data_IF_842033405550
#
_entry.id   IF_842033405550
#
_cell.length_a   1.000
_cell.length_b   1.000
_cell.length_c   1.000
_cell.angle_alpha   90.00
_cell.angle_beta   90.00
_cell.angle_gamma   90.00
#
_symmetry.space_group_name_H-M   'P 1'
#
loop_
_entity.id
_entity.type
_entity.pdbx_description
1 polymer ?
#
# COMPACT_ATOMS: atom_id res chain seq x y z
N UNK A 1 6.50 -25.15 -7.20
CA UNK A 1 6.37 -23.97 -6.19
C UNK A 1 5.44 -24.46 -5.20
N UNK A 2 5.75 -24.83 -4.11
CA UNK A 2 5.24 -25.77 -3.15
C UNK A 2 3.83 -24.56 -2.05
N UNK A 3 3.14 -25.54 -2.15
CA UNK A 3 1.62 -24.64 -1.58
C UNK A 3 1.77 -23.75 -0.49
N UNK A 4 2.78 -24.02 0.43
CA UNK A 4 3.17 -23.18 1.46
C UNK A 4 3.69 -21.96 1.21
N UNK A 5 4.74 -21.96 -0.03
CA UNK A 5 5.23 -21.07 -0.79
C UNK A 5 4.00 -19.41 -1.05
N UNK A 6 2.94 -20.18 -2.06
CA UNK A 6 1.61 -19.75 -2.16
C UNK A 6 0.94 -18.82 -0.88
N UNK A 7 1.10 -19.63 -0.05
CA UNK A 7 0.09 -18.83 1.29
C UNK A 7 1.20 -18.32 1.80
N UNK A 8 2.63 -18.32 1.91
CA UNK A 8 3.16 -17.05 2.30
C UNK A 8 3.41 -15.80 1.92
N UNK A 9 3.58 -15.88 0.41
CA UNK A 9 3.14 -14.38 -0.74
C UNK A 9 1.81 -14.49 -0.32
N UNK A 10 0.65 -14.59 -0.73
CA UNK A 10 -0.30 -14.07 -0.06
C UNK A 10 -0.36 -13.48 1.32
N UNK A 11 0.18 -14.55 2.31
CA UNK A 11 -0.11 -13.43 3.52
C UNK A 11 0.75 -12.41 3.57
N UNK A 12 1.79 -12.22 3.28
CA UNK A 12 2.35 -11.41 2.68
C UNK A 12 1.86 -9.69 2.17
N UNK A 13 1.23 -10.07 1.08
CA UNK A 13 0.51 -9.28 0.23
C UNK A 13 -0.41 -8.45 1.11
N UNK A 14 -1.59 -9.63 1.63
CA UNK A 14 -2.38 -9.23 2.67
C UNK A 14 -2.49 -8.28 4.10
N UNK A 15 -1.14 -8.55 4.31
CA UNK A 15 -0.36 -7.59 5.67
C UNK A 15 -0.28 -6.29 4.91
N UNK A 16 0.90 -6.12 3.75
CA UNK A 16 1.02 -4.67 2.81
C UNK A 16 0.07 -4.10 2.59
N UNK A 17 -1.07 -4.49 1.73
CA UNK A 17 -2.32 -4.23 1.60
C UNK A 17 -3.23 -3.42 2.75
N UNK A 18 -3.27 -4.11 4.14
CA UNK A 18 -4.18 -4.05 5.42
C UNK A 18 -2.91 -2.89 5.58
N UNK A 19 -1.66 -2.48 5.59
CA UNK A 19 -1.21 -1.35 6.19
C UNK A 19 -1.43 0.00 5.04
N UNK A 20 -1.45 -0.23 3.55
CA UNK A 20 -1.89 0.47 2.96
C UNK A 20 -2.87 1.14 3.15
N UNK A 21 -3.86 -0.08 3.09
CA UNK A 21 -5.26 0.55 3.88
C UNK A 21 -5.40 1.67 5.07
N UNK A 22 -4.96 1.50 5.96
CA UNK A 22 -4.18 2.35 7.20
C UNK A 22 -3.57 3.41 7.11
N UNK A 23 -2.71 4.15 6.49
CA UNK A 23 -2.34 4.86 5.64
C UNK A 23 -3.11 5.54 4.68
N UNK A 24 -3.97 5.16 3.92
CA UNK A 24 -5.29 5.54 2.78
C UNK A 24 -6.33 6.46 4.23
N UNK A 25 -6.70 5.97 4.69
CA UNK A 25 -7.61 5.89 5.88
C UNK A 25 -7.24 7.36 6.63
N UNK A 26 -5.42 7.38 6.89
CA UNK A 26 -5.06 8.62 7.77
C UNK A 26 -5.21 9.31 6.50
N UNK A 27 -5.02 9.13 5.38
CA UNK A 27 -5.25 10.66 4.38
C UNK A 27 -6.34 11.33 4.42
N UNK A 28 -7.70 9.97 4.23
CA UNK A 28 -8.63 10.64 4.27
C UNK A 28 -9.28 11.53 5.60
N UNK A 29 -8.94 10.64 6.48
CA UNK A 29 -9.61 11.87 7.95
C UNK A 29 -8.75 12.62 8.13
N UNK A 30 -7.63 13.17 7.66
CA UNK A 30 -6.58 14.55 7.39
C UNK A 30 -7.12 15.20 6.17
N UNK A 31 -7.59 15.24 5.67
CA UNK A 31 -7.72 15.42 3.95
C UNK A 31 -8.51 17.13 4.42
N UNK A 32 -8.50 17.23 5.54
CA UNK A 32 -8.88 18.58 5.87
C UNK A 32 -8.23 19.32 6.50
N UNK A 33 -7.11 19.10 7.43
CA UNK A 33 -6.19 19.48 8.30
C UNK A 33 -5.23 20.36 7.77
N UNK A 34 -5.28 21.56 8.09
CA UNK A 34 -4.88 22.57 7.53
C UNK A 34 -3.76 23.06 8.81
N UNK A 35 -3.27 22.37 9.69
CA UNK A 35 -2.37 22.56 11.27
C UNK A 35 -2.14 21.56 11.43
N UNK A 36 -1.07 21.17 11.28
CA UNK A 36 -0.62 19.53 12.12
C UNK A 36 0.02 20.59 13.35
N UNK A 37 0.96 19.61 14.25
CA UNK A 37 2.08 19.85 15.22
C UNK A 37 2.95 20.72 14.83
N UNK A 38 3.34 20.52 13.47
CA UNK A 38 4.52 20.92 13.04
C UNK A 38 4.09 22.29 12.72
N UNK A 39 2.86 22.93 12.39
CA UNK A 39 2.57 24.06 11.98
C UNK A 39 2.15 24.23 10.10
N UNK A 40 2.64 23.17 9.63
CA UNK A 40 2.29 22.97 8.10
C UNK A 40 0.94 21.86 7.98
N UNK A 41 0.08 22.34 6.86
CA UNK A 41 -1.09 20.93 6.30
C UNK A 41 -0.31 19.94 6.00
N UNK A 42 -1.35 18.82 6.47
CA UNK A 42 -1.52 17.36 6.41
C UNK A 42 -0.65 17.09 5.06
N UNK A 43 0.31 16.07 4.88
CA UNK A 43 1.09 15.85 3.83
C UNK A 43 0.41 14.33 3.29
N UNK A 44 0.10 13.93 2.37
CA UNK A 44 -0.46 12.62 1.49
C UNK A 44 0.73 11.98 1.64
N UNK A 45 0.52 10.41 2.30
CA UNK A 45 1.34 9.64 2.55
C UNK A 45 1.32 8.61 1.77
N UNK A 46 2.22 7.59 1.17
CA UNK A 46 2.03 6.81 0.22
C UNK A 46 3.08 5.69 0.98
N UNK A 47 2.85 4.10 0.57
CA UNK A 47 3.29 3.44 1.30
C UNK A 47 3.74 2.93 -0.47
N UNK A 48 5.30 2.78 -0.30
CA UNK A 48 6.20 1.80 -1.49
C UNK A 48 6.55 0.32 -0.91
N UNK A 49 6.05 -0.83 -1.81
CA UNK A 49 6.42 -2.11 -1.40
C UNK A 49 7.92 -2.44 -1.87
N UNK A 50 8.65 -3.46 -1.16
CA UNK A 50 9.97 -4.04 -1.54
C UNK A 50 9.66 -5.48 -1.72
N UNK A 51 10.06 -6.26 -2.52
CA UNK A 51 10.43 -7.86 -1.43
C UNK A 51 10.91 -8.01 -0.81
N UNK A 52 10.24 -8.94 -0.10
CA UNK A 52 11.07 -9.23 1.54
C UNK A 52 12.74 -9.71 1.67
N UNK A 53 12.67 -10.28 0.26
CA UNK A 53 14.22 -10.87 0.21
C UNK A 53 14.54 -9.96 -0.94
N UNK A 54 15.32 -8.65 -1.30
CA UNK A 54 15.85 -8.29 -2.86
C UNK A 54 16.95 -8.62 -2.78
N UNK A 55 17.75 -8.78 -3.93
CA UNK A 55 18.91 -9.44 -4.05
C UNK A 55 19.82 -8.16 -5.38
N UNK A 56 20.66 -8.20 -5.83
CA UNK A 56 21.02 -7.26 -6.97
C UNK A 56 20.13 -7.82 -8.55
N UNK A 57 20.06 -6.78 -9.26
CA UNK A 57 19.13 -7.28 -10.47
C UNK A 57 20.39 -8.25 -11.48
N UNK A 58 21.58 -8.00 -11.14
CA UNK A 58 22.74 -9.30 -11.68
C UNK A 58 22.30 -10.74 -11.00
N UNK A 59 22.14 -10.86 -10.02
CA UNK A 59 21.49 -12.05 -9.42
C UNK A 59 20.34 -13.21 -10.01
N UNK A 60 19.51 -11.64 -10.44
CA UNK A 60 18.14 -12.51 -11.11
C UNK A 60 18.41 -12.58 -12.67
N UNK A 61 19.18 -11.83 -13.28
CA UNK A 61 19.94 -12.07 -14.04
C UNK A 61 20.59 -13.16 -14.55
N UNK A 62 21.86 -13.54 -13.96
CA UNK A 62 22.41 -14.36 -13.73
C UNK A 62 21.66 -16.07 -13.56
N UNK A 63 20.46 -15.94 -12.79
CA UNK A 63 19.66 -16.70 -12.30
C UNK A 63 18.50 -17.41 -12.92
N UNK A 64 18.19 -16.67 -14.18
CA UNK A 64 17.37 -16.57 -15.59
C UNK A 64 17.10 -17.71 -16.01
N UNK A 65 18.48 -18.57 -16.32
CA UNK A 65 18.80 -19.57 -17.03
C UNK A 65 18.67 -20.77 -16.39
N UNK A 66 18.38 -21.13 -15.18
CA UNK A 66 18.99 -22.69 -14.53
C UNK A 66 18.32 -22.75 -12.88
N UNK A 67 17.42 -21.44 -12.67
CA UNK A 67 16.73 -21.73 -11.41
C UNK A 67 15.15 -21.16 -11.65
N UNK A 68 14.09 -21.98 -10.97
CA UNK A 68 12.66 -21.70 -10.67
C UNK A 68 13.30 -20.43 -9.75
N UNK A 69 12.83 -19.10 -9.72
CA UNK A 69 13.11 -17.90 -9.10
C UNK A 69 11.61 -17.93 -8.06
N UNK A 70 11.81 -18.60 -6.90
CA UNK A 70 10.82 -18.68 -6.07
C UNK A 70 10.89 -16.65 -5.71
N UNK A 71 9.90 -16.42 -5.72
CA UNK A 71 9.38 -15.23 -5.17
C UNK A 71 9.18 -15.38 -3.99
N UNK A 72 9.55 -14.56 -2.38
CA UNK A 72 9.60 -14.19 -1.35
C UNK A 72 8.50 -13.20 -0.69
N UNK A 73 7.84 -12.76 -1.50
CA UNK A 73 6.38 -12.07 -1.06
C UNK A 73 7.18 -10.64 -0.91
N UNK A 74 6.10 -9.84 -0.66
CA UNK A 74 6.61 -8.34 0.11
C UNK A 74 6.58 -7.96 1.19
N UNK A 75 7.51 -6.35 1.50
CA UNK A 75 7.30 -6.01 2.54
C UNK A 75 6.57 -4.23 2.62
N UNK A 76 6.38 -3.87 3.22
CA UNK A 76 6.43 -2.42 3.26
C UNK A 76 7.47 -1.92 3.48
N UNK A 77 8.37 -1.18 2.63
CA UNK A 77 10.12 -0.79 3.06
C UNK A 77 9.66 0.67 3.50
N UNK A 78 8.76 1.32 3.41
CA UNK A 78 8.64 2.63 3.47
C UNK A 78 7.71 3.88 3.69
N UNK A 79 7.07 4.64 4.57
CA UNK A 79 5.47 5.49 4.31
C UNK A 79 6.37 6.51 4.29
N UNK A 80 6.10 7.09 2.36
CA UNK A 80 6.98 8.65 1.99
C UNK A 80 5.37 9.39 1.45
N UNK A 81 5.68 10.41 2.05
CA UNK A 81 5.01 12.05 1.97
C UNK A 81 5.21 12.24 0.40
N UNK A 82 4.00 12.35 -0.03
CA UNK A 82 4.10 13.03 -1.42
C UNK A 82 4.38 14.17 -1.84
N UNK A 83 5.77 14.73 -2.75
CA UNK A 83 5.74 15.86 -2.69
C UNK A 83 5.34 17.04 -3.69
N UNK A 84 4.36 16.82 -4.24
CA UNK A 84 2.91 17.43 -4.50
C UNK A 84 3.05 18.86 -3.76
N UNK A 85 2.89 19.98 -4.38
CA UNK A 85 2.52 20.69 -3.56
C UNK A 85 1.17 21.00 -2.94
N UNK A 86 0.85 21.87 -2.02
CA UNK A 86 -0.49 22.02 -1.00
C UNK A 86 -1.24 22.85 -1.76
N UNK A 87 -2.67 22.74 -1.71
CA UNK A 87 -3.57 23.07 -2.62
C UNK A 87 -3.74 24.47 -1.71
N UNK A 88 -3.48 25.92 -2.74
CA UNK A 88 -3.85 27.05 -2.36
C UNK A 88 -5.53 27.05 -2.16
N UNK A 89 -6.43 27.36 -0.86
CA UNK A 89 -7.77 27.98 -1.87
C UNK A 89 -7.99 29.22 -0.94
N UNK A 90 -8.74 30.08 -1.55
CA UNK A 90 -9.52 31.67 -1.57
C UNK A 90 -10.08 31.51 0.25
N UNK A 91 -9.68 31.56 0.85
CA UNK A 91 -10.98 31.67 2.33
C UNK A 91 -10.83 32.64 3.22
N UNK A 92 -10.94 34.14 3.23
CA UNK A 92 -10.88 35.04 3.90
C UNK A 92 -11.27 35.39 4.96
N UNK A 93 -12.26 34.15 5.73
CA UNK A 93 -12.67 33.48 6.86
C UNK A 93 -12.25 32.68 7.73
N UNK A 94 -10.83 32.40 7.12
CA UNK A 94 -10.63 30.92 8.24
C UNK A 94 -9.49 31.50 8.69
N UNK A 95 -9.10 30.97 10.01
CA UNK A 95 -7.85 31.23 11.03
C UNK A 95 -7.01 31.42 10.65
N UNK A 96 -6.75 30.10 9.71
CA UNK A 96 -5.19 29.72 9.24
C UNK A 96 -5.09 30.52 7.86
N UNK A 97 -5.94 31.41 7.21
CA UNK A 97 -5.49 32.00 6.42
C UNK A 97 -4.51 33.06 6.24
N UNK A 98 -3.78 33.24 5.54
CA UNK A 98 -2.53 34.15 5.11
C UNK A 98 -3.25 36.03 4.78
N UNK A 99 -2.40 37.02 4.91
CA UNK A 99 -2.50 38.26 4.88
C UNK A 99 -3.38 38.47 3.68
N UNK A 100 -3.44 37.44 2.41
CA UNK A 100 -4.13 37.86 1.13
C UNK A 100 -5.48 36.75 1.41
N UNK A 101 -5.72 36.32 2.21
CA UNK A 101 -7.01 35.36 2.18
C UNK A 101 -6.72 34.02 1.68
N UNK A 102 -4.99 33.52 1.22
CA UNK A 102 -5.53 31.78 0.97
C UNK A 102 -5.01 31.20 2.36
N UNK A 103 -5.64 29.88 2.10
CA UNK A 103 -5.16 28.89 3.15
C UNK A 103 -4.47 27.59 2.31
N UNK A 104 -3.48 27.01 3.24
CA UNK A 104 -2.75 26.37 2.61
C UNK A 104 -3.65 24.92 2.98
N UNK A 105 -4.01 24.47 2.05
CA UNK A 105 -5.15 22.52 2.27
C UNK A 105 -4.08 21.72 1.88
N UNK A 106 -3.83 20.34 2.72
CA UNK A 106 -3.78 18.92 2.43
C UNK A 106 -3.58 18.92 0.49
N UNK A 107 -2.53 18.07 0.50
CA UNK A 107 -2.52 17.50 -1.03
C UNK A 107 -3.18 16.20 -1.13
N UNK A 108 -4.56 16.10 -0.23
CA UNK A 108 -5.27 14.91 -0.58
C UNK A 108 -6.40 15.16 -1.01
N UNK A 109 -6.34 14.31 -1.84
CA UNK A 109 -8.11 14.04 -2.75
C UNK A 109 -8.41 13.17 -2.51
N UNK A 110 -9.66 13.24 -1.40
CA UNK A 110 -10.74 11.95 -1.00
C UNK A 110 -11.19 11.22 -1.86
N UNK A 111 -11.50 11.85 -3.25
CA UNK A 111 -12.17 10.93 -4.20
C UNK A 111 -10.90 9.94 -5.05
N UNK A 112 -9.47 10.31 -5.10
CA UNK A 112 -8.37 9.63 -5.11
C UNK A 112 -8.28 8.85 -4.32
N UNK A 113 -8.22 9.04 -2.81
CA UNK A 113 -8.12 7.79 -1.82
C UNK A 113 -9.33 7.03 -1.71
N UNK A 114 -10.34 7.08 -2.21
CA UNK A 114 -10.95 6.04 -1.89
C UNK A 114 -11.33 5.15 -3.18
N UNK A 115 -10.85 5.73 -3.85
CA UNK A 115 -10.54 4.76 -5.51
C UNK A 115 -9.80 3.69 -5.59
N UNK A 116 -7.82 4.65 -4.32
CA UNK A 116 -6.95 3.60 -3.51
C UNK A 116 -7.62 2.89 -2.86
N UNK A 117 -8.43 3.07 -1.90
CA UNK A 117 -8.80 2.45 -0.65
C UNK A 117 -9.80 1.17 -1.29
N UNK A 118 -10.61 1.15 -2.35
CA UNK A 118 -11.22 -0.05 -2.78
C UNK A 118 -9.96 -0.97 -3.58
N UNK A 119 -9.03 -0.29 -4.35
CA UNK A 119 -8.00 -0.56 -4.97
C UNK A 119 -7.44 -1.74 -3.92
N UNK A 120 -6.80 -1.52 -2.61
CA UNK A 120 -6.38 -2.19 -1.78
C UNK A 120 -7.30 -3.31 -1.38
N UNK A 121 -8.58 -2.82 -0.88
CA UNK A 121 -9.43 -3.92 -0.42
C UNK A 121 -9.58 -4.86 -1.69
N UNK A 122 -9.53 -4.86 -2.82
CA UNK A 122 -9.50 -5.75 -3.82
C UNK A 122 -8.69 -6.66 -3.87
N UNK A 123 -7.74 -6.23 -3.47
CA UNK A 123 -5.94 -6.73 -3.65
C UNK A 123 -6.26 -7.78 -2.11
N UNK A 124 -6.36 -7.41 -0.87
CA UNK A 124 -7.05 -7.70 0.10
C UNK A 124 -7.73 -9.60 -0.14
N UNK A 125 -8.77 -9.05 -0.65
CA UNK A 125 -9.83 -10.51 -1.30
C UNK A 125 -9.19 -11.25 -2.13
N UNK A 126 -8.06 -10.79 -2.82
CA UNK A 126 -7.77 -11.64 -3.75
C UNK A 126 -6.50 -12.49 -3.37
N UNK A 127 -5.80 -11.99 -2.56
CA UNK A 127 -4.86 -12.48 -1.81
C UNK A 127 -5.20 -13.55 -0.84
N UNK A 128 -6.85 -13.60 -0.39
CA UNK A 128 -7.45 -14.72 0.49
C UNK A 128 -8.18 -15.80 -0.16
N UNK A 129 -8.74 -15.04 -1.69
CA UNK A 129 -9.26 -16.33 -2.47
C UNK A 129 -7.62 -17.16 -2.97
N UNK A 130 -6.77 -16.48 -3.06
CA UNK A 130 -5.34 -17.08 -3.78
C UNK A 130 -4.68 -18.44 -2.46
N UNK A 131 -5.46 -17.77 -1.16
CA UNK A 131 -4.98 -18.79 0.19
C UNK A 131 -5.90 -19.73 -0.12
N UNK A 132 -7.16 -19.50 -0.31
CA UNK A 132 -8.24 -20.65 -0.24
C UNK A 132 -8.08 -21.66 -1.31
N UNK A 133 -7.81 -21.05 -2.28
CA UNK A 133 -7.33 -21.94 -3.87
C UNK A 133 -6.16 -22.98 -3.19
N UNK A 134 -5.38 -22.12 -2.73
CA UNK A 134 -4.17 -23.14 -2.50
C UNK A 134 -4.57 -24.20 -1.28
N UNK A 135 -5.19 -23.46 -0.02
CA UNK A 135 -5.13 -24.61 0.55
C UNK A 135 -6.27 -25.76 0.24
N UNK A 136 -7.27 -25.85 -0.78
CA UNK A 136 -8.32 -26.63 -1.65
C UNK A 136 -7.58 -27.40 -1.90
N UNK A 137 -6.34 -27.32 -3.20
CA UNK A 137 -5.41 -27.71 -3.29
C UNK A 137 -4.83 -29.06 -3.04
N UNK A 138 -4.42 -27.99 -1.43
CA UNK A 138 -3.43 -29.34 -0.87
C UNK A 138 -4.50 -30.05 -0.27
N UNK A 139 -5.63 -29.90 0.28
CA UNK A 139 -6.74 -30.76 0.92
C UNK A 139 -7.11 -31.79 -0.43
N UNK A 140 -7.04 -31.74 -1.21
CA UNK A 140 -7.90 -32.93 -2.54
C UNK A 140 -6.29 -33.65 -2.92
N UNK A 141 -5.06 -32.87 -2.68
CA UNK A 141 -3.90 -33.92 -2.56
C UNK A 141 -3.91 -34.92 -1.64
N UNK A 142 -4.05 -34.47 -0.61
CA UNK A 142 -3.83 -35.28 0.37
C UNK A 142 -5.57 -36.30 0.68
N UNK A 143 -6.14 -36.08 0.01
CA UNK A 143 -7.28 -36.89 -0.42
C UNK A 143 -6.88 -38.28 -1.48
N UNK A 144 -6.53 -37.83 -2.64
CA UNK A 144 -5.79 -38.67 -3.59
C UNK A 144 -4.81 -39.97 -3.00
N UNK A 145 -4.17 -39.16 -1.86
CA UNK A 145 -2.81 -39.88 -1.32
C UNK A 145 -3.77 -40.88 0.12
N UNK A 146 -4.56 -40.87 -0.21
CA UNK A 146 -5.48 -42.07 1.39
C UNK A 146 -5.92 -43.39 0.12
#
# INVERSE_FOLDING_TARGET
MGVFNAINISASGMSAERIRMDIISKNIANANTTRTSSGLPYRRKMVVFKEKNSKPFSYYLSNYSHKNLNGQGVKVSAIVEDKTPFKKVYEPGHPDADKDGYVLMPNVEVVKEMVDMISASRAYEANIAAINSSKTMAMKALEIGR
#
